data_IF_554339503015
#
_entry.id   IF_554339503015
#
_cell.length_a   1.000
_cell.length_b   1.000
_cell.length_c   1.000
_cell.angle_alpha   90.00
_cell.angle_beta   90.00
_cell.angle_gamma   90.00
#
_symmetry.space_group_name_H-M   'P 1'
#
loop_
_entity.id
_entity.type
_entity.pdbx_description
1 polymer ?
#
# COMPACT_ATOMS: atom_id res chain seq x y z
N UNK A 1 -13.15 4.04 7.06
CA UNK A 1 -12.24 3.22 7.87
C UNK A 1 -10.80 3.47 7.31
N UNK A 2 -9.65 3.23 7.56
CA UNK A 2 -8.40 2.97 6.74
C UNK A 2 -8.46 1.27 6.45
N UNK A 3 -7.23 0.83 5.54
CA UNK A 3 -7.07 -0.19 5.29
C UNK A 3 -6.19 -0.77 6.78
N UNK A 4 -5.66 0.08 7.83
CA UNK A 4 -5.29 -0.90 8.97
C UNK A 4 -6.20 -1.19 9.75
N UNK A 5 -7.27 -0.48 10.22
CA UNK A 5 -9.02 -0.84 10.45
C UNK A 5 -9.15 -1.95 10.10
N UNK A 6 -9.61 -1.78 8.61
CA UNK A 6 -9.89 -3.59 7.62
C UNK A 6 -8.72 -4.33 7.95
N UNK A 7 -7.73 -3.95 8.47
CA UNK A 7 -6.52 -5.69 9.08
C UNK A 7 -6.71 -6.02 10.32
N UNK A 8 -7.39 -5.02 11.36
CA UNK A 8 -7.68 -5.59 12.69
C UNK A 8 -8.94 -5.90 12.63
N UNK A 9 -9.67 -5.98 11.56
CA UNK A 9 -11.57 -6.40 11.67
C UNK A 9 -11.04 -7.45 10.92
N UNK A 10 -9.84 -7.99 9.84
CA UNK A 10 -9.68 -9.43 9.57
C UNK A 10 -10.79 -9.38 7.64
N UNK A 11 -10.77 -8.07 7.86
CA UNK A 11 -11.65 -7.88 6.30
C UNK A 11 -10.47 -8.15 5.22
N UNK A 12 -9.45 -7.42 5.58
CA UNK A 12 -8.01 -7.41 4.53
C UNK A 12 -7.05 -8.23 5.77
N UNK A 13 -6.40 -9.25 5.08
CA UNK A 13 -5.80 -10.35 5.08
C UNK A 13 -4.19 -10.01 5.12
N UNK A 14 -3.54 -10.11 6.09
CA UNK A 14 -1.71 -9.58 5.76
C UNK A 14 -1.07 -10.54 4.68
N UNK A 15 -1.69 -11.46 3.87
CA UNK A 15 -0.86 -12.04 2.76
C UNK A 15 -1.38 -11.10 1.39
N UNK A 16 -2.60 -10.83 1.38
CA UNK A 16 -3.62 -10.17 0.56
C UNK A 16 -2.62 -8.26 0.59
N UNK A 17 -2.45 -7.76 1.68
CA UNK A 17 -2.06 -6.60 1.67
C UNK A 17 0.10 -6.73 1.22
N UNK A 18 0.78 -7.36 1.36
CA UNK A 18 1.83 -8.28 1.36
C UNK A 18 2.10 -8.17 -0.54
N UNK A 19 0.63 -9.16 -0.80
CA UNK A 19 0.72 -9.32 -1.91
C UNK A 19 0.32 -7.90 -3.09
N UNK A 20 -0.31 -7.02 -2.57
CA UNK A 20 -0.17 -5.91 -3.12
C UNK A 20 0.27 -4.71 -3.00
N UNK A 21 1.25 -5.10 -2.50
CA UNK A 21 2.51 -4.27 -1.96
C UNK A 21 3.58 -4.84 -2.89
N UNK A 22 3.59 -5.72 -3.22
CA UNK A 22 5.08 -6.89 -3.97
C UNK A 22 4.51 -6.25 -5.73
N UNK A 23 3.37 -6.19 -5.94
CA UNK A 23 2.49 -5.94 -6.92
C UNK A 23 2.92 -4.56 -7.85
N UNK A 24 2.78 -3.33 -6.29
CA UNK A 24 3.14 -2.44 -6.82
C UNK A 24 4.18 -2.01 -7.04
N UNK A 25 5.71 -2.68 -6.19
CA UNK A 25 6.90 -2.47 -6.47
C UNK A 25 7.53 -3.00 -7.51
N UNK A 26 7.22 -4.61 -7.98
CA UNK A 26 7.23 -4.74 -8.85
C UNK A 26 6.70 -4.35 -10.82
N UNK A 27 5.76 -3.42 -10.66
CA UNK A 27 5.56 -2.22 -11.93
C UNK A 27 4.49 -1.05 -11.37
N UNK A 28 5.06 -0.43 -10.87
CA UNK A 28 4.38 0.88 -10.12
C UNK A 28 3.50 1.68 -11.38
N UNK A 29 3.30 1.47 -12.42
CA UNK A 29 2.15 1.72 -13.49
C UNK A 29 1.26 1.06 -13.71
N UNK A 30 1.61 0.19 -13.47
CA UNK A 30 0.51 -1.23 -13.13
C UNK A 30 -1.13 -0.65 -12.58
N UNK A 31 -2.32 -1.06 -13.15
CA UNK A 31 -3.10 -1.04 -11.96
C UNK A 31 -2.58 -1.70 -10.98
N UNK A 32 -2.67 -1.07 -9.72
CA UNK A 32 -2.82 -2.28 -8.03
C UNK A 32 -3.51 -2.08 -7.98
N UNK A 33 -5.28 -2.61 -7.46
CA UNK A 33 -6.34 -2.33 -6.55
C UNK A 33 -6.32 -3.83 -5.46
N UNK A 34 -6.18 -3.28 -4.31
CA UNK A 34 -6.41 -3.97 -3.04
C UNK A 34 -8.19 -3.83 -2.64
N UNK A 35 -8.50 -4.89 -2.85
CA UNK A 35 -10.18 -5.45 -2.44
C UNK A 35 -10.12 -5.18 -0.81
N UNK A 36 -11.20 -4.98 -0.07
CA UNK A 36 -11.91 -5.16 1.36
C UNK A 36 -12.96 -4.75 1.79
N UNK A 37 -13.79 -5.81 1.74
CA UNK A 37 -15.31 -6.05 1.41
C UNK A 37 -15.58 -5.61 0.25
N UNK A 38 -16.62 -4.62 0.51
CA UNK A 38 -17.25 -3.85 -0.72
C UNK A 38 -16.63 -2.47 -1.02
N UNK A 39 -15.37 -2.12 -0.32
CA UNK A 39 -14.84 -1.09 -0.69
C UNK A 39 -13.35 -1.49 -1.48
N UNK A 40 -12.63 -0.14 -1.70
CA UNK A 40 -11.19 -0.34 -2.17
C UNK A 40 -10.32 0.53 -2.54
N UNK A 41 -9.25 0.03 -2.27
CA UNK A 41 -7.30 0.89 -2.58
C UNK A 41 -7.12 1.04 -3.74
N UNK A 42 -6.98 2.28 -4.29
CA UNK A 42 -5.95 2.06 -5.32
C UNK A 42 -4.52 2.54 -4.43
N UNK A 43 -3.54 1.01 -4.68
CA UNK A 43 -2.47 1.41 -3.65
C UNK A 43 -1.50 2.87 -4.43
N UNK A 44 -0.95 3.10 -5.89
CA UNK A 44 -0.79 4.12 -6.51
C UNK A 44 -0.91 5.11 -5.69
N UNK A 45 -2.44 5.53 -6.09
CA UNK A 45 -2.93 6.69 -5.42
C UNK A 45 -2.91 6.95 -3.68
N UNK A 46 -2.30 5.73 -2.73
CA UNK A 46 -2.67 5.91 -1.42
C UNK A 46 -0.75 6.32 -1.19
N UNK A 47 0.23 5.44 -1.98
CA UNK A 47 1.21 5.87 -2.12
C UNK A 47 1.51 7.25 -2.69
N UNK A 48 1.06 7.62 -3.29
CA UNK A 48 1.24 9.45 -4.19
C UNK A 48 0.29 10.64 -2.85
N UNK A 49 -0.61 10.09 -2.24
CA UNK A 49 -1.24 10.65 -1.43
C UNK A 49 -0.58 10.59 0.16
N UNK A 50 0.82 9.65 0.35
CA UNK A 50 1.51 9.84 1.89
C UNK A 50 2.85 10.56 0.94
N UNK A 51 3.18 11.32 1.91
CA UNK A 51 4.88 12.29 1.54
C UNK A 51 5.99 11.20 2.01
N UNK A 52 5.95 10.50 3.20
CA UNK A 52 7.28 9.29 3.31
C UNK A 52 7.51 8.57 2.48
N UNK A 53 6.19 8.02 2.10
CA UNK A 53 6.57 7.07 0.53
C UNK A 53 7.09 7.48 -0.50
N UNK A 54 6.98 8.64 -1.06
CA UNK A 54 6.96 9.38 -2.00
C UNK A 54 8.67 9.60 -1.75
N UNK A 55 8.74 10.01 -0.88
CA UNK A 55 10.11 10.41 -0.50
C UNK A 55 10.99 9.01 -0.24
N UNK A 56 10.73 8.24 0.01
CA UNK A 56 11.39 6.37 0.48
C UNK A 56 12.04 6.39 -1.02
N UNK A 57 11.04 6.34 -1.61
CA UNK A 57 11.10 5.31 -3.19
C UNK A 57 11.96 6.41 -4.21
N UNK A 58 11.64 8.03 -3.75
CA UNK A 58 12.39 8.63 -4.78
C UNK A 58 13.92 8.88 -4.61
N UNK A 59 14.19 7.82 -3.35
CA UNK A 59 15.96 8.45 -2.62
C UNK A 59 16.66 6.78 -3.55
N UNK A 60 17.80 7.62 -3.85
CA UNK A 60 19.05 6.13 -4.34
C UNK A 60 19.35 5.68 -3.06
N UNK A 61 20.02 4.22 -3.52
CA UNK A 61 20.25 3.14 -2.71
C UNK A 61 19.40 2.75 -1.51
N UNK A 62 18.26 2.97 -1.40
CA UNK A 62 16.84 2.73 -0.64
C UNK A 62 16.95 1.03 -0.72
N UNK A 63 16.79 0.60 0.32
CA UNK A 63 16.62 -1.01 0.42
C UNK A 63 15.13 -1.61 0.09
N UNK A 64 15.03 -2.94 -0.27
CA UNK A 64 14.08 -3.22 -0.54
C UNK A 64 12.87 -3.09 0.39
N UNK A 65 13.76 -3.78 1.31
CA UNK A 65 12.66 -3.84 2.99
C UNK A 65 12.04 -2.00 2.94
N UNK A 66 13.29 -1.50 3.05
CA UNK A 66 12.76 -0.26 3.04
C UNK A 66 11.50 0.63 2.49
N UNK A 67 11.60 -0.26 1.37
CA UNK A 67 10.26 0.34 -0.38
C UNK A 67 9.40 -0.19 0.22
N UNK A 68 9.58 -1.32 0.97
CA UNK A 68 7.91 -2.37 1.31
C UNK A 68 7.46 -1.61 2.50
N UNK A 69 8.35 -1.57 3.39
CA UNK A 69 7.32 -0.43 4.40
C UNK A 69 7.26 0.83 4.59
N UNK A 70 7.50 1.26 3.40
CA UNK A 70 7.13 2.72 3.23
C UNK A 70 5.91 2.75 2.13
N UNK A 71 5.58 1.70 1.39
CA UNK A 71 4.27 1.00 0.53
C UNK A 71 3.43 0.74 1.64
N UNK A 72 3.64 -0.23 2.51
CA UNK A 72 2.57 -0.81 3.22
C UNK A 72 2.33 0.60 4.50
N UNK A 73 2.76 1.72 4.64
CA UNK A 73 2.52 2.32 5.64
C UNK A 73 1.50 3.07 5.01
N UNK A 74 1.63 3.80 3.25
CA UNK A 74 0.95 4.56 2.99
C UNK A 74 -0.59 3.48 2.73
N UNK A 75 -0.67 2.30 2.18
CA UNK A 75 -1.68 1.57 2.20
C UNK A 75 -2.43 1.48 3.66
N UNK A 76 -1.83 1.27 4.63
CA UNK A 76 -2.07 0.87 5.98
C UNK A 76 -3.42 2.42 6.69
N UNK A 77 -2.68 3.05 5.91
CA UNK A 77 -3.41 4.53 6.46
C UNK A 77 -4.26 4.92 5.34
N UNK A 78 -4.07 4.52 4.00
CA UNK A 78 -5.16 4.88 3.12
C UNK A 78 -7.00 4.83 3.61
N UNK A 79 -7.70 5.52 3.67
CA UNK A 79 -9.12 5.53 3.53
C UNK A 79 -9.67 4.80 2.55
N UNK A 80 -10.53 3.22 2.86
CA UNK A 80 -11.08 2.69 1.97
C UNK A 80 -12.16 3.42 1.25
N UNK A 81 -12.00 3.27 -0.01
CA UNK A 81 -13.25 3.87 -0.90
C UNK A 81 -14.61 3.33 -0.78
#
# INVERSE_FOLDING_TARGET
>A
MTAGEACKQKLLTEDALNAAVAAYLSNPSAPAVLKIGDGSIDVAAAVLAHAYAVEVLAREGVTGPQQRNAVKMAVLLAPVG
#
